data_IF_274707395236
#
_entry.id   IF_274707395236
#
_cell.length_a   1.000
_cell.length_b   1.000
_cell.length_c   1.000
_cell.angle_alpha   90.00
_cell.angle_beta   90.00
_cell.angle_gamma   90.00
#
_symmetry.space_group_name_H-M   'P 1'
#
loop_
_entity.id
_entity.type
_entity.pdbx_description
1 polymer ?
#
# COMPACT_ATOMS: atom_id res chain seq x y z
N UNK A 1 -19.00 0.43 -10.88
CA UNK A 1 -18.62 2.04 -11.48
C UNK A 1 -17.45 1.89 -10.01
N UNK A 2 -16.14 2.21 -10.38
CA UNK A 2 -15.20 1.78 -9.78
C UNK A 2 -15.03 2.98 -9.01
N UNK A 3 -14.71 3.39 -8.03
CA UNK A 3 -14.29 4.82 -6.99
C UNK A 3 -12.80 4.77 -6.99
N UNK A 4 -12.42 5.38 -7.78
CA UNK A 4 -11.61 5.60 -8.02
C UNK A 4 -10.95 6.91 -7.03
N UNK A 5 -10.55 6.75 -5.89
CA UNK A 5 -10.36 7.08 -4.67
C UNK A 5 -8.48 7.20 -5.23
N UNK A 6 -8.51 9.05 -5.53
CA UNK A 6 -7.58 10.11 -5.25
C UNK A 6 -7.37 11.19 -6.47
N UNK A 7 -8.84 12.06 -5.89
CA UNK A 7 -8.93 12.90 -6.94
C UNK A 7 -7.67 14.31 -6.75
N UNK A 8 -6.45 13.83 -7.02
CA UNK A 8 -5.41 14.83 -6.21
C UNK A 8 -4.27 15.13 -7.46
N UNK A 9 -4.99 15.96 -7.75
CA UNK A 9 -4.11 16.71 -9.04
C UNK A 9 -3.01 17.81 -8.73
N UNK A 10 -1.73 17.38 -8.78
CA UNK A 10 -0.71 18.25 -8.38
C UNK A 10 0.00 18.51 -9.43
N UNK A 11 0.49 19.77 -9.46
CA UNK A 11 1.58 20.53 -10.01
C UNK A 11 2.62 20.87 -9.27
N UNK A 12 3.90 20.35 -9.88
CA UNK A 12 5.31 20.60 -9.14
C UNK A 12 6.22 21.40 -10.01
N UNK A 13 6.46 23.03 -9.52
CA UNK A 13 7.25 23.95 -11.00
C UNK A 13 8.68 23.76 -10.12
N UNK A 14 9.51 23.58 -10.90
CA UNK A 14 10.97 23.64 -10.89
C UNK A 14 12.12 24.07 -11.83
N UNK A 15 12.84 24.88 -11.51
CA UNK A 15 13.72 25.24 -12.49
C UNK A 15 13.07 25.66 -13.96
N UNK A 16 11.87 26.29 -13.60
CA UNK A 16 11.14 26.87 -14.97
C UNK A 16 10.30 25.61 -15.46
N UNK A 17 10.65 24.50 -15.82
CA UNK A 17 9.44 22.77 -15.66
C UNK A 17 8.68 22.65 -14.71
N UNK A 18 7.30 22.67 -14.99
CA UNK A 18 6.34 21.97 -14.46
C UNK A 18 6.31 20.44 -14.55
N UNK A 19 5.48 19.49 -13.71
CA UNK A 19 5.60 18.11 -13.56
C UNK A 19 4.15 17.81 -13.15
N UNK A 20 3.24 17.40 -13.84
CA UNK A 20 1.67 17.18 -13.47
C UNK A 20 2.01 15.57 -13.37
N UNK A 21 0.91 15.24 -12.05
CA UNK A 21 0.57 14.17 -11.64
C UNK A 21 -0.92 13.71 -12.61
N UNK A 22 -1.10 13.18 -13.83
CA UNK A 22 -2.35 12.90 -13.85
C UNK A 22 -3.08 11.74 -13.86
N UNK A 23 -2.63 10.66 -12.72
CA UNK A 23 -3.34 9.70 -12.28
C UNK A 23 -2.75 8.78 -12.81
N UNK A 24 -2.42 7.74 -11.76
CA UNK A 24 -1.82 5.88 -12.16
C UNK A 24 -2.50 5.40 -12.87
N UNK A 25 -3.79 5.40 -12.87
CA UNK A 25 -5.15 4.81 -14.00
C UNK A 25 -4.68 4.91 -15.44
N UNK A 26 -4.27 6.28 -16.08
CA UNK A 26 -3.24 6.70 -17.16
C UNK A 26 -2.60 6.41 -17.42
N UNK A 27 -1.30 5.09 -16.56
CA UNK A 27 -0.12 4.66 -16.65
C UNK A 27 0.53 5.15 -18.48
N UNK A 28 1.65 4.91 -18.59
CA UNK A 28 2.36 5.10 -19.85
C UNK A 28 1.66 4.18 -21.34
N UNK A 29 1.15 3.11 -20.84
CA UNK A 29 0.48 2.16 -21.94
C UNK A 29 -1.20 1.95 -21.31
N UNK A 30 -1.45 2.23 -22.42
CA UNK A 30 -3.37 2.32 -22.44
C UNK A 30 -3.50 0.48 -22.85
N UNK A 31 -4.12 -0.75 -22.13
CA UNK A 31 -4.20 -2.03 -22.63
C UNK A 31 -2.83 -2.96 -22.69
N UNK A 32 -1.86 -2.02 -21.94
CA UNK A 32 -0.56 -2.63 -21.78
C UNK A 32 0.48 -2.18 -23.22
N UNK A 33 -0.55 -2.39 -24.56
CA UNK A 33 0.33 -2.00 -25.76
C UNK A 33 0.42 -0.99 -26.49
N UNK A 34 -0.62 -0.03 -26.27
CA UNK A 34 -0.54 1.54 -27.12
C UNK A 34 -0.10 2.34 -26.34
N UNK A 35 1.01 3.53 -26.65
CA UNK A 35 1.38 4.37 -25.89
C UNK A 35 0.74 5.69 -25.81
N UNK A 36 0.15 5.83 -24.79
CA UNK A 36 -0.41 7.11 -24.25
C UNK A 36 0.55 8.13 -24.68
N UNK A 37 -0.21 9.45 -25.24
CA UNK A 37 0.33 11.02 -25.62
C UNK A 37 -0.25 11.88 -24.72
N UNK A 38 0.25 12.46 -23.83
CA UNK A 38 -0.47 13.77 -22.68
C UNK A 38 0.36 14.92 -22.87
N UNK A 39 -1.12 15.97 -23.51
CA UNK A 39 -0.46 17.13 -24.05
C UNK A 39 -0.85 18.14 -22.78
N UNK A 40 -0.15 19.11 -22.84
CA UNK A 40 -0.09 20.17 -21.83
C UNK A 40 -0.64 21.74 -23.30
N UNK A 41 -1.49 22.51 -22.94
CA UNK A 41 -2.09 23.38 -23.78
C UNK A 41 -1.60 22.99 -25.43
N UNK A 42 -1.86 21.36 -25.88
CA UNK A 42 -1.45 21.55 -26.98
C UNK A 42 0.04 20.95 -27.33
N UNK A 43 0.76 21.43 -26.55
CA UNK A 43 2.09 21.23 -26.09
C UNK A 43 2.58 19.28 -25.65
N UNK A 44 2.97 18.74 -26.59
CA UNK A 44 3.13 17.15 -25.71
C UNK A 44 4.38 17.15 -24.58
N UNK A 45 3.82 16.56 -23.54
CA UNK A 45 4.19 16.38 -22.39
C UNK A 45 5.13 15.21 -22.26
N UNK A 46 6.65 15.30 -21.26
CA UNK A 46 7.67 14.36 -21.47
C UNK A 46 6.86 13.60 -20.25
N UNK A 47 6.64 11.97 -20.54
CA UNK A 47 6.82 10.98 -19.43
C UNK A 47 8.04 11.34 -18.52
N UNK A 48 7.78 10.98 -16.97
CA UNK A 48 8.80 10.94 -16.62
C UNK A 48 8.72 9.20 -16.03
N UNK A 49 9.76 8.95 -15.34
CA UNK A 49 9.96 7.31 -14.87
C UNK A 49 8.76 6.87 -13.94
N UNK A 50 8.48 7.66 -12.93
CA UNK A 50 7.43 7.07 -12.21
C UNK A 50 5.79 7.35 -13.77
N UNK A 51 4.99 5.97 -13.31
CA UNK A 51 3.42 6.24 -14.10
C UNK A 51 2.68 7.02 -13.52
N UNK A 52 2.29 7.77 -14.14
CA UNK A 52 0.97 8.94 -13.60
C UNK A 52 1.84 10.43 -14.53
N UNK A 53 3.29 10.39 -14.29
CA UNK A 53 4.13 12.12 -13.99
C UNK A 53 4.11 12.38 -15.55
N UNK A 54 4.08 13.75 -15.49
CA UNK A 54 4.51 13.87 -17.18
C UNK A 54 4.97 15.30 -16.94
N UNK A 55 6.12 15.96 -17.09
CA UNK A 55 6.78 17.22 -17.33
C UNK A 55 6.09 18.13 -18.58
N UNK A 56 5.50 19.31 -18.92
CA UNK A 56 5.45 20.17 -19.72
C UNK A 56 6.50 21.34 -19.12
N UNK A 57 7.42 21.88 -20.40
CA UNK A 57 7.83 23.45 -20.58
C UNK A 57 7.07 24.51 -19.93
N UNK A 58 6.02 24.09 -20.42
CA UNK A 58 4.81 25.38 -19.57
C UNK A 58 4.53 25.50 -18.08
N UNK A 59 4.21 26.67 -17.38
CA UNK A 59 3.94 26.59 -16.15
C UNK A 59 2.83 26.59 -16.52
N UNK A 60 1.53 26.19 -15.46
CA UNK A 60 0.28 26.59 -15.49
C UNK A 60 -0.98 26.16 -16.77
N UNK A 61 -0.83 25.19 -17.44
CA UNK A 61 -1.44 24.71 -18.59
C UNK A 61 -3.20 25.06 -18.63
N UNK A 62 -3.83 26.15 -19.72
CA UNK A 62 -5.42 26.03 -19.01
C UNK A 62 -6.33 24.61 -19.18
N UNK A 63 -5.28 23.79 -19.95
CA UNK A 63 -5.50 22.37 -20.90
C UNK A 63 -4.77 21.31 -20.74
N UNK A 64 -5.27 19.80 -20.47
CA UNK A 64 -4.37 18.48 -19.69
C UNK A 64 -5.25 17.79 -20.23
N UNK A 65 -4.68 17.26 -22.04
CA UNK A 65 -5.52 16.41 -22.59
C UNK A 65 -4.41 14.68 -22.67
N UNK A 66 -5.22 13.82 -22.84
CA UNK A 66 -4.51 12.90 -22.30
C UNK A 66 -5.12 12.07 -24.36
N UNK A 67 -4.44 11.46 -25.27
CA UNK A 67 -4.07 10.95 -26.39
C UNK A 67 -4.38 9.42 -26.03
N UNK A 68 -5.65 8.70 -26.08
CA UNK A 68 -5.77 7.64 -26.51
C UNK A 68 -5.64 6.86 -27.96
N UNK A 69 -4.59 6.15 -28.58
CA UNK A 69 -4.76 5.86 -29.62
C UNK A 69 -5.72 4.35 -29.48
N UNK A 70 -6.19 5.15 -30.99
CA UNK A 70 -7.21 3.74 -31.57
C UNK A 70 -6.90 3.09 -32.31
N UNK A 71 -6.79 1.68 -32.60
CA UNK A 71 -6.78 0.57 -33.65
C UNK A 71 -6.85 1.82 -34.70
N UNK A 72 -6.38 1.11 -35.99
CA UNK A 72 -6.76 2.31 -37.29
C UNK A 72 -7.91 1.10 -38.12
N UNK A 73 -9.15 1.45 -38.49
CA UNK A 73 -9.93 1.38 -39.30
C UNK A 73 -9.66 0.56 -40.27
N UNK A 74 -9.61 -0.79 -40.72
CA UNK A 74 -9.55 -1.30 -41.90
C UNK A 74 -10.80 -1.18 -42.93
N UNK A 75 -9.94 -0.04 -44.07
CA UNK A 75 -11.18 0.40 -44.54
C UNK A 75 -11.43 -0.94 -45.94
N UNK A 76 -10.88 -1.22 -46.38
CA UNK A 76 -10.21 -3.05 -47.42
C UNK A 76 -9.24 -3.13 -47.59
N UNK A 77 -8.77 -3.52 -48.81
CA UNK A 77 -7.46 -4.52 -49.21
C UNK A 77 -7.12 -4.26 -50.44
N UNK A 78 -5.76 -3.68 -50.88
CA UNK A 78 -5.31 -3.00 -52.06
C UNK A 78 -4.56 -4.13 -52.30
N UNK A 79 -4.58 -4.24 -53.59
CA UNK A 79 -4.02 -5.41 -53.68
C UNK A 79 -2.34 -5.09 -53.95
N UNK A 80 -1.43 -5.89 -53.81
CA UNK A 80 0.14 -5.36 -53.39
C UNK A 80 0.71 -5.04 -54.33
N UNK A 81 0.70 -5.65 -55.49
CA UNK A 81 1.12 -4.92 -56.95
C UNK A 81 -0.38 -4.94 -57.72
N UNK A 82 -0.44 -3.60 -58.14
CA UNK A 82 -0.67 -3.24 -59.06
C UNK A 82 -0.86 -3.56 -60.29
N UNK A 83 -0.10 -3.96 -60.76
CA UNK A 83 0.35 -4.84 -62.30
C UNK A 83 -0.45 -6.06 -62.71
N UNK A 84 -0.81 -6.89 -61.07
CA UNK A 84 -1.86 -8.08 -61.44
C UNK A 84 -2.80 -7.40 -61.40
N UNK A 85 -3.69 -6.03 -61.39
CA UNK A 85 -4.98 -6.14 -61.51
C UNK A 85 -5.20 -7.17 -62.92
N UNK A 86 -6.74 -7.60 -62.85
CA UNK A 86 -7.33 -8.08 -63.51
C UNK A 86 -8.72 -8.67 -63.03
N UNK A 87 -9.80 -9.22 -63.94
CA UNK A 87 -11.09 -9.74 -63.15
C UNK A 87 -11.38 -10.49 -62.02
N UNK A 88 -10.00 -11.51 -62.21
CA UNK A 88 -9.80 -12.27 -61.37
C UNK A 88 -9.30 -11.46 -60.22
N UNK A 89 -8.56 -10.83 -59.72
CA UNK A 89 -7.46 -9.94 -59.11
C UNK A 89 -8.01 -8.22 -58.84
N UNK A 90 -9.41 -7.89 -58.77
CA UNK A 90 -9.46 -6.37 -58.64
C UNK A 90 -8.74 -5.35 -57.64
N UNK A 91 -8.58 -4.49 -58.06
CA UNK A 91 -7.36 -3.54 -57.01
C UNK A 91 -7.48 -3.32 -56.17
N UNK A 92 -9.09 -3.12 -55.46
CA UNK A 92 -9.42 -3.82 -54.24
C UNK A 92 -10.62 -4.27 -54.00
N UNK A 93 -10.71 -5.11 -52.67
CA UNK A 93 -11.55 -5.56 -51.95
C UNK A 93 -12.02 -4.88 -50.51
N UNK A 94 -13.21 -4.75 -50.41
CA UNK A 94 -13.81 -4.85 -49.40
C UNK A 94 -13.70 -5.30 -48.33
N UNK A 95 -13.81 -5.60 -46.75
CA UNK A 95 -13.36 -6.17 -45.92
C UNK A 95 -14.31 -7.52 -45.60
N UNK A 96 -15.21 -7.79 -45.98
CA UNK A 96 -16.24 -9.04 -46.29
C UNK A 96 -16.03 -9.47 -47.30
N UNK A 97 -15.23 -9.12 -48.64
CA UNK A 97 -14.64 -9.91 -49.42
C UNK A 97 -13.75 -10.63 -49.67
N UNK A 98 -12.66 -9.27 -48.32
CA UNK A 98 -11.54 -10.52 -48.28
C UNK A 98 -11.93 -11.54 -46.90
N UNK A 99 -12.79 -11.19 -46.32
CA UNK A 99 -12.82 -12.51 -45.54
C UNK A 99 -13.52 -13.45 -46.10
N UNK A 100 -14.42 -13.21 -47.01
CA UNK A 100 -14.86 -14.55 -48.23
C UNK A 100 -14.03 -15.61 -48.66
N UNK A 101 -13.15 -14.51 -48.96
CA UNK A 101 -12.09 -15.31 -50.08
C UNK A 101 -10.96 -16.20 -48.90
N UNK A 102 -11.01 -15.63 -48.03
CA UNK A 102 -9.95 -15.99 -46.75
C UNK A 102 -10.63 -17.01 -46.59
N UNK A 103 -12.00 -17.47 -46.43
CA UNK A 103 -12.94 -18.12 -45.52
C UNK A 103 -13.10 -19.63 -46.54
N UNK A 104 -12.95 -19.00 -47.74
CA UNK A 104 -12.90 -20.01 -48.80
C UNK A 104 -11.68 -20.78 -49.45
N UNK A 105 -10.55 -20.61 -48.22
CA UNK A 105 -8.86 -20.92 -48.47
C UNK A 105 -8.44 -20.76 -49.76
N UNK A 106 -9.04 -19.70 -50.29
CA UNK A 106 -8.00 -19.03 -51.47
C UNK A 106 -7.23 -18.63 -51.36
N UNK A 107 -6.19 -19.09 -51.68
CA UNK A 107 -4.80 -18.68 -51.14
C UNK A 107 -4.17 -17.25 -51.78
N UNK A 108 -5.15 -16.86 -52.86
CA UNK A 108 -4.58 -15.31 -53.45
C UNK A 108 -5.48 -14.29 -52.76
N UNK A 109 -5.99 -14.10 -51.65
CA UNK A 109 -6.42 -13.21 -50.70
C UNK A 109 -5.66 -12.65 -49.96
N UNK A 110 -3.99 -13.46 -49.75
CA UNK A 110 -2.94 -13.22 -49.36
C UNK A 110 -1.82 -11.47 -50.29
N UNK A 111 -2.59 -11.75 -51.36
CA UNK A 111 -2.21 -11.01 -52.29
C UNK A 111 -2.71 -9.41 -52.27
N UNK A 112 -3.50 -9.40 -51.09
CA UNK A 112 -3.50 -8.15 -50.56
C UNK A 112 -3.40 -7.48 -49.29
N UNK A 113 -2.74 -6.28 -48.96
CA UNK A 113 -2.72 -5.38 -48.26
C UNK A 113 -3.98 -4.36 -47.53
N UNK A 114 -3.29 -4.80 -45.98
CA UNK A 114 -5.16 -4.12 -45.59
C UNK A 114 -4.17 -2.48 -45.52
N UNK A 115 -5.77 -1.86 -46.30
CA UNK A 115 -5.57 -0.38 -46.41
C UNK A 115 -6.32 0.35 -44.94
N UNK A 116 -5.58 1.07 -44.33
CA UNK A 116 -5.98 1.77 -42.99
C UNK A 116 -6.41 3.06 -43.27
N UNK A 117 -7.35 3.42 -42.22
CA UNK A 117 -8.03 4.89 -42.57
C UNK A 117 -7.40 5.52 -40.73
N UNK A 118 -6.60 5.99 -40.68
CA UNK A 118 -6.26 7.05 -39.39
C UNK A 118 -7.55 7.45 -38.71
N UNK A 119 -7.34 6.30 -37.59
CA UNK A 119 -9.18 6.77 -36.55
C UNK A 119 -7.89 8.49 -35.81
N UNK A 120 -9.12 8.83 -35.36
CA UNK A 120 -8.46 10.30 -34.34
C UNK A 120 -8.44 9.51 -32.91
N UNK A 121 -7.41 10.07 -32.47
CA UNK A 121 -7.47 9.51 -31.34
C UNK A 121 -8.66 9.74 -30.19
N UNK A 122 -8.95 9.09 -29.40
CA UNK A 122 -9.60 9.66 -27.87
C UNK A 122 -9.11 10.47 -27.11
N UNK A 123 -9.67 11.67 -26.99
CA UNK A 123 -9.31 12.90 -26.49
C UNK A 123 -9.55 13.03 -25.03
N UNK A 124 -9.36 12.22 -23.76
CA UNK A 124 -9.64 12.84 -22.56
C UNK A 124 -9.08 13.59 -21.77
N UNK A 125 -10.03 14.74 -21.63
CA UNK A 125 -9.43 16.23 -21.40
C UNK A 125 -9.28 15.66 -19.70
N UNK A 126 -8.45 16.32 -18.79
CA UNK A 126 -7.98 16.09 -17.49
C UNK A 126 -8.39 17.36 -16.92
N UNK A 127 -9.55 17.38 -16.12
CA UNK A 127 -9.97 18.65 -15.58
C UNK A 127 -8.68 19.69 -14.72
N UNK A 128 -9.08 20.78 -13.99
CA UNK A 128 -8.04 21.39 -13.31
C UNK A 128 -9.31 21.21 -12.11
N UNK A 129 -8.93 22.14 -11.39
CA UNK A 129 -8.04 22.79 -11.36
C UNK A 129 -6.62 21.76 -10.33
N UNK A 130 -5.23 22.58 -10.61
CA UNK A 130 -4.15 21.51 -10.30
C UNK A 130 -3.59 22.88 -9.11
N UNK A 131 -3.41 21.37 -8.18
CA UNK A 131 -2.70 21.99 -6.72
C UNK A 131 -1.53 22.32 -7.57
N UNK A 132 -1.09 23.86 -6.70
CA UNK A 132 0.26 23.66 -6.99
C UNK A 132 1.38 23.69 -5.49
N UNK A 133 1.86 22.68 -5.54
CA UNK A 133 2.54 22.04 -4.50
C UNK A 133 3.83 23.10 -4.40
N UNK A 134 3.72 24.31 -3.71
CA UNK A 134 4.30 24.84 -3.08
C UNK A 134 5.96 24.47 -1.95
N UNK A 135 6.57 24.60 -1.45
CA UNK A 135 7.37 24.33 -0.43
C UNK A 135 6.44 24.20 0.65
N UNK A 136 6.01 22.81 1.14
CA UNK A 136 5.38 22.74 2.17
C UNK A 136 6.51 22.73 3.42
N UNK A 137 5.93 22.66 4.81
CA UNK A 137 7.27 22.77 6.24
C UNK A 137 7.33 21.18 5.78
N UNK A 138 8.83 20.87 6.34
CA UNK A 138 9.35 19.49 5.97
C UNK A 138 8.60 18.95 7.65
N UNK A 139 8.52 17.57 7.27
CA UNK A 139 8.24 16.68 8.33
C UNK A 139 8.67 16.62 8.89
N UNK A 140 8.03 16.86 10.62
CA UNK A 140 8.73 17.20 12.29
C UNK A 140 9.81 15.76 12.06
N UNK A 141 11.22 16.08 12.91
CA UNK A 141 11.86 15.79 12.96
C UNK A 141 11.56 14.90 14.66
N UNK A 142 10.50 13.71 14.20
CA UNK A 142 9.94 13.13 15.62
C UNK A 142 10.48 11.62 15.71
N UNK A 143 10.86 11.30 17.21
CA UNK A 143 11.49 10.32 17.01
C UNK A 143 10.34 9.22 16.92
N UNK A 144 8.87 8.89 16.70
CA UNK A 144 8.07 8.44 16.21
C UNK A 144 8.33 7.58 14.91
N UNK A 145 9.32 7.64 14.00
CA UNK A 145 9.50 7.13 12.97
C UNK A 145 10.05 7.72 11.69
N UNK A 146 11.13 6.81 10.53
CA UNK A 146 11.15 7.27 9.55
C UNK A 146 10.39 7.19 8.30
N UNK A 147 10.13 8.60 7.47
CA UNK A 147 8.93 9.08 6.72
C UNK A 147 9.88 8.38 5.22
N UNK A 148 9.44 7.81 4.54
CA UNK A 148 10.12 7.29 3.56
C UNK A 148 8.95 7.76 2.00
N UNK A 149 9.18 8.33 1.63
CA UNK A 149 7.92 8.98 0.51
C UNK A 149 8.20 7.90 -0.49
N UNK A 150 7.28 7.68 -1.68
CA UNK A 150 7.91 6.81 -2.81
C UNK A 150 7.75 7.94 -3.83
N UNK A 151 9.06 8.90 -4.01
CA UNK A 151 9.05 9.86 -5.05
C UNK A 151 9.65 9.31 -6.06
N UNK A 152 9.60 9.70 -7.43
CA UNK A 152 10.21 9.51 -8.83
C UNK A 152 11.79 10.19 -8.35
N UNK A 153 12.41 9.13 -9.33
CA UNK A 153 13.82 9.43 -9.02
C UNK A 153 14.24 10.56 -9.01
N UNK A 154 13.50 11.76 -10.11
CA UNK A 154 13.89 13.00 -10.01
C UNK A 154 14.15 14.07 -9.19
N UNK A 155 13.29 13.28 -7.79
CA UNK A 155 12.87 13.80 -6.74
C UNK A 155 13.40 13.88 -5.30
N UNK A 156 14.43 12.19 -5.61
CA UNK A 156 15.15 11.65 -4.56
C UNK A 156 15.75 12.75 -3.94
N UNK A 157 16.49 13.08 -4.62
CA UNK A 157 17.64 14.29 -3.91
C UNK A 157 17.03 15.45 -3.25
N UNK A 158 15.51 15.67 -3.44
CA UNK A 158 15.04 17.22 -2.82
C UNK A 158 14.35 16.73 -1.56
N UNK A 159 14.57 16.58 -0.57
CA UNK A 159 13.93 16.38 0.73
C UNK A 159 12.74 17.82 1.15
N UNK A 160 13.11 18.41 0.46
CA UNK A 160 11.36 19.62 0.52
C UNK A 160 10.19 19.06 0.26
N UNK A 161 10.05 18.15 -0.78
CA UNK A 161 9.02 17.36 -1.50
C UNK A 161 8.90 16.07 -1.09
N UNK A 162 9.89 15.72 0.15
CA UNK A 162 9.13 13.98 0.71
C UNK A 162 8.05 13.94 1.33
N UNK A 163 8.08 15.09 2.02
CA UNK A 163 5.90 14.78 2.62
C UNK A 163 4.96 14.79 2.22
N UNK A 164 5.28 15.51 0.38
CA UNK A 164 4.11 15.73 0.01
C UNK A 164 3.61 14.60 -1.26
N UNK A 165 4.59 13.50 -1.50
CA UNK A 165 4.09 12.27 -2.44
C UNK A 165 3.61 10.97 -1.08
N UNK A 166 3.17 10.00 -1.65
CA UNK A 166 2.13 8.89 -0.64
C UNK A 166 3.85 8.18 -0.45
N UNK A 167 4.23 7.60 0.66
CA UNK A 167 4.71 7.00 1.49
C UNK A 167 4.86 6.25 2.25
N UNK A 168 5.75 5.62 2.72
CA UNK A 168 5.51 4.49 4.81
C UNK A 168 6.41 5.24 5.18
N UNK A 169 5.68 5.00 6.34
CA UNK A 169 6.50 5.28 7.80
C UNK A 169 6.57 3.98 8.79
N UNK A 170 8.16 3.89 8.73
CA UNK A 170 8.66 2.67 9.02
C UNK A 170 9.33 2.88 10.83
N UNK A 171 9.00 1.77 11.40
CA UNK A 171 10.09 1.68 12.52
C UNK A 171 8.63 1.54 13.91
N UNK A 172 7.50 0.95 12.75
CA UNK A 172 6.25 0.43 14.12
C UNK A 172 6.51 -0.14 15.35
N UNK A 173 7.16 -1.23 14.37
CA UNK A 173 7.20 -2.33 15.65
C UNK A 173 8.52 -2.13 16.83
N UNK A 174 9.38 -1.42 16.16
CA UNK A 174 10.50 -1.10 17.29
C UNK A 174 9.95 0.17 18.00
N UNK A 175 8.76 0.96 18.43
CA UNK A 175 8.64 1.82 18.47
C UNK A 175 7.41 1.36 19.57
N UNK A 176 6.56 0.23 19.22
CA UNK A 176 5.50 -0.33 19.97
C UNK A 176 6.27 -0.88 21.04
N UNK A 177 7.42 -1.55 20.28
CA UNK A 177 8.04 -2.67 22.04
C UNK A 177 8.73 -1.41 22.50
N UNK A 178 9.24 -0.22 22.43
CA UNK A 178 9.69 0.32 23.31
C UNK A 178 8.53 0.72 24.41
N UNK A 179 7.35 1.15 23.74
CA UNK A 179 6.83 1.48 24.74
C UNK A 179 5.65 0.53 25.26
N UNK A 180 5.58 -1.17 25.11
CA UNK A 180 5.33 -1.97 25.91
C UNK A 180 6.17 -2.52 27.08
N UNK A 181 7.54 -2.39 26.57
CA UNK A 181 8.54 -2.18 27.18
C UNK A 181 8.28 -1.71 28.94
N UNK A 182 7.72 -0.81 28.62
CA UNK A 182 7.76 0.86 29.66
C UNK A 182 6.00 -0.28 30.43
N UNK A 183 5.03 -0.71 30.47
CA UNK A 183 3.79 -1.15 30.78
C UNK A 183 4.91 -1.85 31.50
N UNK A 184 3.99 -1.28 33.15
CA UNK A 184 4.27 -2.63 34.41
C UNK A 184 4.35 -3.88 34.54
N UNK A 185 2.88 -4.43 33.81
CA UNK A 185 2.89 -5.64 33.90
C UNK A 185 3.49 -6.21 32.39
N UNK A 186 3.90 -5.83 32.19
CA UNK A 186 4.93 -6.99 30.60
C UNK A 186 6.22 -7.19 31.65
N UNK A 187 7.05 -8.36 31.39
CA UNK A 187 8.08 -9.05 31.86
C UNK A 187 9.00 -9.26 30.78
N UNK A 188 8.83 -9.25 29.32
CA UNK A 188 9.43 -9.39 28.13
C UNK A 188 8.44 -9.23 27.03
N UNK A 189 9.42 -8.30 25.97
CA UNK A 189 8.98 -7.75 25.49
C UNK A 189 9.94 -7.78 23.64
N UNK A 190 9.86 -8.79 22.88
CA UNK A 190 10.74 -8.89 21.95
C UNK A 190 10.05 -9.32 20.54
N UNK A 191 11.06 -8.80 19.34
CA UNK A 191 11.06 -9.31 17.75
C UNK A 191 11.05 -10.80 17.99
N UNK A 192 10.40 -11.27 17.44
CA UNK A 192 10.45 -12.65 16.62
C UNK A 192 9.61 -13.02 15.28
N UNK A 193 10.76 -13.37 14.24
CA UNK A 193 10.26 -13.75 12.84
C UNK A 193 8.90 -12.76 12.84
N UNK A 194 9.38 -11.27 12.50
CA UNK A 194 8.10 -10.29 12.00
C UNK A 194 7.37 -10.19 13.38
N UNK A 195 6.95 -10.90 14.36
CA UNK A 195 6.17 -10.78 15.09
C UNK A 195 6.74 -10.06 16.90
N UNK A 196 5.68 -9.05 17.56
CA UNK A 196 6.18 -9.12 18.59
C UNK A 196 5.79 -9.69 19.93
N UNK A 197 6.13 -11.07 20.60
CA UNK A 197 5.87 -11.64 21.43
C UNK A 197 6.45 -10.92 22.59
N UNK A 198 5.50 -10.75 23.63
CA UNK A 198 5.11 -10.02 24.83
C UNK A 198 4.39 -11.14 25.93
N UNK A 199 5.57 -10.96 26.78
CA UNK A 199 5.06 -11.83 28.29
C UNK A 199 4.66 -11.03 28.94
N UNK A 200 3.30 -11.11 29.99
CA UNK A 200 2.75 -10.14 30.85
C UNK A 200 2.83 -10.90 31.88
N UNK A 201 2.36 -10.53 33.23
CA UNK A 201 2.10 -10.91 34.35
C UNK A 201 1.09 -10.22 34.86
N UNK A 202 -0.24 -11.15 34.73
CA UNK A 202 -1.55 -10.56 35.25
C UNK A 202 -2.04 -11.58 36.52
N UNK A 203 -2.43 -10.51 37.22
CA UNK A 203 -3.32 -11.18 38.56
C UNK A 203 -4.54 -11.83 38.36
N UNK A 204 -4.40 -13.15 38.70
CA UNK A 204 -5.41 -14.27 38.83
C UNK A 204 -6.80 -13.30 39.36
N UNK A 205 -7.93 -13.28 39.19
CA UNK A 205 -8.88 -12.11 39.65
C UNK A 205 -9.51 -12.80 40.93
N UNK A 206 -8.83 -13.94 40.83
CA UNK A 206 -9.33 -14.57 42.35
C UNK A 206 -8.36 -14.33 43.10
N UNK A 207 -8.57 -13.68 44.66
CA UNK A 207 -7.40 -13.80 46.08
C UNK A 207 -7.56 -15.06 46.39
N UNK A 208 -6.84 -16.03 46.88
CA UNK A 208 -7.01 -17.13 47.29
C UNK A 208 -5.96 -16.79 48.74
N UNK A 209 -6.70 -17.28 49.71
CA UNK A 209 -6.25 -17.12 51.14
C UNK A 209 -5.78 -18.38 51.72
N UNK A 210 -4.15 -18.29 51.20
CA UNK A 210 -3.75 -19.17 52.50
C UNK A 210 -2.78 -19.46 53.62
N UNK A 211 -2.88 -20.27 54.33
CA UNK A 211 -3.24 -20.53 55.45
C UNK A 211 -2.19 -20.83 55.78
N UNK A 212 -0.87 -19.51 56.22
CA UNK A 212 0.45 -19.55 56.45
C UNK A 212 0.30 -20.39 58.24
N UNK A 213 1.39 -21.44 57.97
CA UNK A 213 1.68 -21.75 59.65
C UNK A 213 2.68 -21.15 59.86
N UNK A 214 3.30 -20.43 61.03
CA UNK A 214 4.45 -20.28 60.89
C UNK A 214 5.40 -21.23 61.80
N UNK A 215 6.61 -21.37 60.43
CA UNK A 215 7.56 -22.00 60.64
C UNK A 215 8.32 -22.27 62.22
N UNK A 216 8.74 -21.46 62.76
CA UNK A 216 9.29 -21.28 64.44
C UNK A 216 7.98 -21.50 64.93
N UNK A 217 6.99 -21.76 65.17
CA UNK A 217 5.95 -21.79 66.22
C UNK A 217 4.83 -22.81 66.15
N UNK A 218 4.77 -23.81 66.49
CA UNK A 218 3.68 -24.98 66.19
C UNK A 218 2.41 -24.38 67.10
N UNK A 219 2.46 -23.87 68.00
CA UNK A 219 1.43 -23.82 69.19
C UNK A 219 1.12 -22.19 68.74
N UNK A 220 1.45 -21.38 67.75
CA UNK A 220 0.48 -20.19 66.83
C UNK A 220 -0.34 -20.54 66.40
N UNK A 221 -2.30 -20.42 66.38
CA UNK A 221 -2.74 -20.62 65.14
C UNK A 221 -2.20 -19.86 63.81
N UNK A 222 -2.51 -20.13 62.68
CA UNK A 222 -2.23 -19.95 61.32
C UNK A 222 -2.61 -18.87 60.76
N UNK A 223 -2.31 -17.74 60.53
CA UNK A 223 -2.82 -16.61 59.89
C UNK A 223 -3.19 -16.61 58.14
N UNK A 224 -4.54 -16.74 57.99
CA UNK A 224 -5.30 -16.43 56.96
C UNK A 224 -4.40 -15.49 56.15
N UNK A 225 -3.70 -15.51 55.38
CA UNK A 225 -2.73 -14.51 54.36
C UNK A 225 -3.52 -13.90 53.23
N UNK A 226 -3.76 -13.15 52.94
CA UNK A 226 -4.30 -13.41 51.29
C UNK A 226 -2.87 -13.24 50.45
N UNK A 227 -3.18 -13.82 49.39
CA UNK A 227 -2.04 -13.26 48.65
C UNK A 227 -2.70 -13.89 46.82
N UNK A 228 -2.02 -12.14 46.34
CA UNK A 228 -2.18 -11.98 44.92
C UNK A 228 -1.69 -13.08 44.13
N UNK A 229 -1.92 -13.76 43.64
CA UNK A 229 -0.99 -15.07 42.43
C UNK A 229 -1.68 -14.15 41.25
N UNK A 230 -0.17 -14.25 40.61
CA UNK A 230 0.23 -13.42 39.49
C UNK A 230 0.44 -14.83 38.59
N UNK A 231 -0.18 -14.89 36.64
CA UNK A 231 0.18 -15.68 35.92
C UNK A 231 0.84 -15.06 34.88
N UNK A 232 1.85 -15.99 34.42
CA UNK A 232 2.35 -15.48 33.21
C UNK A 232 1.77 -15.78 32.05
N UNK A 233 1.23 -14.85 30.89
CA UNK A 233 0.61 -15.06 30.07
C UNK A 233 1.11 -14.48 28.78
N UNK A 234 1.84 -15.29 27.60
CA UNK A 234 2.44 -14.79 26.21
C UNK A 234 1.43 -14.49 25.11
N UNK A 235 1.36 -13.24 24.66
CA UNK A 235 1.16 -13.11 23.51
C UNK A 235 1.66 -12.72 22.42
N UNK A 236 1.41 -12.89 21.00
CA UNK A 236 2.12 -12.60 20.11
C UNK A 236 1.29 -12.43 18.81
N UNK A 237 1.94 -11.08 18.82
CA UNK A 237 1.28 -9.55 17.87
C UNK A 237 1.76 -9.69 16.39
N UNK A 238 1.19 -9.77 15.21
CA UNK A 238 1.36 -9.92 14.14
C UNK A 238 1.53 -8.28 13.54
N UNK A 239 2.73 -7.41 14.39
CA UNK A 239 2.70 -6.31 13.69
C UNK A 239 3.28 -5.80 12.72
N UNK A 240 2.37 -5.08 11.87
CA UNK A 240 3.26 -4.66 11.28
C UNK A 240 4.67 -3.77 11.21
N UNK A 241 5.53 -3.49 9.93
CA UNK A 241 6.83 -2.83 10.48
C UNK A 241 6.84 -1.09 10.22
N UNK A 242 5.80 -1.01 9.29
CA UNK A 242 5.27 0.19 9.01
C UNK A 242 4.11 0.94 8.65
N UNK A 243 3.70 1.68 7.98
CA UNK A 243 2.11 2.31 7.72
C UNK A 243 2.30 2.84 6.43
N UNK A 244 1.73 2.85 5.30
CA UNK A 244 1.46 3.23 4.24
C UNK A 244 0.39 4.37 4.57
N UNK A 245 0.36 5.73 3.56
CA UNK A 245 -0.38 7.08 3.66
C UNK A 245 -0.27 7.34 2.52
N UNK A 246 -1.10 8.01 1.95
CA UNK A 246 -1.28 9.13 0.69
C UNK A 246 -0.66 10.27 1.33
N UNK A 247 -0.20 10.81 2.10
CA UNK A 247 0.85 11.88 2.90
C UNK A 247 1.09 11.11 4.33
N UNK A 248 2.26 12.34 4.64
CA UNK A 248 2.86 12.10 6.03
C UNK A 248 1.72 11.95 7.39
N UNK A 249 1.10 13.10 7.33
CA UNK A 249 0.05 13.57 8.10
C UNK A 249 -0.93 12.23 7.96
N UNK A 250 -1.77 11.43 7.05
CA UNK A 250 -2.59 10.58 6.92
C UNK A 250 -1.73 9.02 7.76
N UNK A 251 -0.18 9.14 7.01
CA UNK A 251 0.40 8.10 7.51
C UNK A 251 0.20 8.02 9.29
N UNK A 252 0.75 8.88 9.86
CA UNK A 252 0.94 9.18 11.03
C UNK A 252 -0.21 9.13 11.80
N UNK A 253 -1.17 9.49 11.23
CA UNK A 253 -2.91 9.37 11.85
C UNK A 253 -2.73 7.94 12.39
N UNK A 254 -2.39 6.83 11.02
CA UNK A 254 -2.88 5.59 10.85
C UNK A 254 -1.80 5.34 12.04
N UNK A 255 -0.29 5.41 12.34
CA UNK A 255 0.19 4.91 13.06
C UNK A 255 -0.11 4.99 14.46
N UNK A 256 -0.80 6.55 15.12
CA UNK A 256 -1.12 6.49 16.17
C UNK A 256 -2.07 5.95 16.71
N UNK A 257 -3.12 5.40 15.64
CA UNK A 257 -3.82 4.33 15.70
C UNK A 257 -3.82 2.69 15.83
N UNK A 258 -3.01 2.49 15.60
CA UNK A 258 -1.99 0.88 15.51
C UNK A 258 -1.40 1.08 16.92
N UNK A 259 -0.69 1.83 17.41
CA UNK A 259 -0.51 2.51 18.38
C UNK A 259 -0.83 2.39 19.41
N UNK A 260 -1.88 2.78 19.21
CA UNK A 260 -3.35 2.35 20.57
C UNK A 260 -4.27 1.11 20.85
N UNK A 261 -4.30 0.80 19.27
CA UNK A 261 -4.87 -0.76 19.07
C UNK A 261 -4.18 -1.45 20.01
N UNK A 262 -2.73 -1.80 19.33
CA UNK A 262 -1.92 -2.67 19.86
C UNK A 262 -1.70 -2.59 21.13
N UNK A 263 -1.58 -1.38 21.71
CA UNK A 263 -0.91 -1.37 23.44
C UNK A 263 -2.32 -1.69 24.29
N UNK A 264 -3.54 -1.45 23.90
CA UNK A 264 -4.23 -1.50 24.82
C UNK A 264 -5.14 -3.33 24.11
N UNK A 265 -4.91 -4.10 23.44
CA UNK A 265 -4.49 -5.28 23.23
C UNK A 265 -3.68 -5.64 24.36
N UNK A 266 -2.70 -5.23 24.67
CA UNK A 266 -1.49 -5.94 25.91
C UNK A 266 -2.30 -5.16 27.13
N UNK A 267 -3.18 -3.80 27.16
CA UNK A 267 -3.30 -3.46 28.15
C UNK A 267 -4.21 -4.37 28.83
N UNK A 268 -5.31 -4.70 27.80
CA UNK A 268 -6.53 -5.77 28.03
C UNK A 268 -6.45 -7.15 28.55
N UNK A 269 -5.20 -7.76 28.30
CA UNK A 269 -5.14 -8.94 28.34
C UNK A 269 -4.95 -9.44 29.53
N UNK A 270 -6.17 -9.73 30.04
CA UNK A 270 -6.62 -10.34 31.51
C UNK A 270 -6.68 -11.65 31.30
N UNK A 271 -6.37 -12.35 32.71
CA UNK A 271 -6.09 -14.09 32.73
C UNK A 271 -7.72 -13.94 33.28
N UNK A 272 -8.55 -14.50 32.24
CA UNK A 272 -9.43 -15.34 32.46
C UNK A 272 -9.20 -16.85 33.50
N UNK A 273 -9.73 -16.89 34.49
CA UNK A 273 -9.59 -18.76 35.09
C UNK A 273 -10.36 -19.34 34.53
N UNK A 274 -9.86 -20.64 33.66
CA UNK A 274 -9.62 -22.10 33.19
C UNK A 274 -11.29 -22.14 32.94
N UNK A 275 -12.32 -22.66 32.57
CA UNK A 275 -13.42 -22.66 32.94
C UNK A 275 -13.21 -24.46 32.89
N UNK A 276 -12.38 -24.80 32.64
CA UNK A 276 -13.03 -25.89 33.14
C UNK A 276 -12.40 -26.45 34.92
N UNK A 277 -11.65 -25.36 35.31
CA UNK A 277 -11.12 -24.87 36.79
C UNK A 277 -11.97 -24.26 37.72
N UNK A 278 -12.88 -23.21 36.90
CA UNK A 278 -13.29 -21.99 37.30
C UNK A 278 -12.42 -21.21 37.76
N UNK A 279 -11.32 -21.00 37.33
CA UNK A 279 -9.84 -20.00 37.93
C UNK A 279 -9.31 -20.54 38.94
N UNK A 280 -9.98 -21.73 39.59
CA UNK A 280 -9.13 -22.53 40.62
C UNK A 280 -7.86 -23.63 40.15
N UNK A 281 -7.20 -23.48 39.31
CA UNK A 281 -5.96 -23.85 39.14
C UNK A 281 -5.02 -24.32 40.06
N UNK A 282 -4.77 -25.18 40.57
CA UNK A 282 -4.11 -25.39 41.57
C UNK A 282 -2.38 -25.41 41.23
N UNK A 283 -1.90 -24.14 41.78
CA UNK A 283 -0.03 -24.35 41.57
C UNK A 283 -0.09 -25.18 42.64
N UNK A 284 0.81 -26.85 42.60
CA UNK A 284 1.34 -28.00 43.23
C UNK A 284 2.56 -26.98 44.22
N UNK A 285 2.25 -26.04 45.71
CA UNK A 285 3.53 -26.09 45.49
C UNK A 285 4.31 -27.10 46.21
N UNK A 286 5.71 -27.20 45.66
CA UNK A 286 6.43 -28.39 46.02
C UNK A 286 6.72 -28.85 44.87
N UNK A 287 6.59 -28.32 43.51
CA UNK A 287 7.25 -29.49 41.90
C UNK A 287 8.68 -28.45 42.05
N UNK A 288 9.08 -27.51 42.35
CA UNK A 288 10.22 -26.96 41.87
C UNK A 288 11.55 -27.87 42.43
N UNK A 289 11.29 -29.42 42.85
CA UNK A 289 12.93 -29.89 43.52
C UNK A 289 12.64 -31.64 42.68
N UNK A 290 11.95 -31.60 41.14
CA UNK A 290 11.81 -32.85 40.89
C UNK A 290 12.29 -32.56 39.04
N UNK A 291 12.34 -31.40 38.79
CA UNK A 291 12.86 -31.38 37.59
C UNK A 291 14.47 -31.12 37.30
N UNK A 292 14.98 -31.55 38.12
CA UNK A 292 16.86 -31.74 37.73
C UNK A 292 17.12 -33.52 38.15
N UNK A 293 17.03 -34.21 36.71
CA UNK A 293 17.09 -34.95 36.17
C UNK A 293 17.73 -34.98 34.71
#
# INVERSE_FOLDING_TARGET
MTDLGLNERFVLIHKGRSMYYVGDALGHRFNGRDTITVYADDQPMTPLRRPGWYAADSVGPHRIAVHVPRPDRILGYTLSDPTAESPRFPGTLTPDEYRERADASDIWYQLYTPAYEGVDPDVITVPGPWTVLTDGPFPPDDAAGTWHPSLPTELTRRPEYHFLFPGHLFGLRAALQARIREMPHVEYCHEQERKLDVTIKVPLQVPEHEWVTPIYSPRRRGKKVQREITITRRLSLAVPDGVSGSSYSAARKAWDEQIAHWTGIVTAASAKGCNACQGRGYVIVGSEEHNRL
#
